data_IF_465501711726
#
_entry.id   IF_465501711726
#
_cell.length_a   1.000
_cell.length_b   1.000
_cell.length_c   1.000
_cell.angle_alpha   90.00
_cell.angle_beta   90.00
_cell.angle_gamma   90.00
#
_symmetry.space_group_name_H-M   'P 1'
#
loop_
_entity.id
_entity.type
_entity.pdbx_description
1 polymer ?
#
# COMPACT_ATOMS: atom_id res chain seq x y z
N UNK A 1 7.62 35.72 3.53
CA UNK A 1 6.59 35.40 3.00
C UNK A 1 6.83 34.03 3.25
N UNK A 2 5.28 33.24 3.40
CA UNK A 2 5.19 31.69 3.44
C UNK A 2 5.38 31.39 2.41
N UNK A 3 6.10 30.06 2.38
CA UNK A 3 6.27 28.89 1.10
C UNK A 3 5.02 28.71 0.84
N UNK A 4 5.17 29.22 -1.22
CA UNK A 4 3.93 28.72 -2.02
C UNK A 4 4.71 26.94 -2.49
N UNK A 5 4.11 26.24 -2.14
CA UNK A 5 4.35 24.71 -2.68
C UNK A 5 3.51 24.21 -3.82
N UNK A 6 4.12 23.03 -4.82
CA UNK A 6 3.55 22.75 -5.85
C UNK A 6 3.73 20.79 -5.10
N UNK A 7 2.89 20.18 -6.33
CA UNK A 7 2.76 18.87 -6.12
C UNK A 7 2.49 18.18 -7.35
N UNK A 8 3.04 17.78 -7.92
CA UNK A 8 3.13 17.15 -9.09
C UNK A 8 2.92 15.33 -9.01
N UNK A 9 1.68 14.99 -9.56
CA UNK A 9 1.35 14.10 -9.78
C UNK A 9 0.19 13.96 -8.40
N UNK A 10 -0.70 13.82 -8.72
CA UNK A 10 -1.85 13.66 -7.66
C UNK A 10 -2.57 12.66 -7.88
N UNK A 11 -1.80 11.58 -7.94
CA UNK A 11 -2.27 10.41 -7.49
C UNK A 11 -2.41 10.19 -6.16
N UNK A 12 -2.12 8.83 -5.74
CA UNK A 12 -2.45 8.52 -4.26
C UNK A 12 -1.84 9.49 -3.14
N UNK A 13 -0.66 9.38 -3.03
CA UNK A 13 0.57 10.29 -2.40
C UNK A 13 0.45 11.66 -2.68
N UNK A 14 0.32 11.80 -3.93
CA UNK A 14 0.20 13.31 -4.38
C UNK A 14 -0.94 14.33 -3.57
N UNK A 15 -2.52 13.40 -4.25
CA UNK A 15 -3.33 14.57 -3.55
C UNK A 15 -3.75 14.35 -2.17
N UNK A 16 -3.01 13.52 -1.47
CA UNK A 16 -2.89 13.35 -0.12
C UNK A 16 -1.74 14.06 1.13
N UNK A 17 -0.66 14.22 0.05
CA UNK A 17 0.45 15.41 0.71
C UNK A 17 -0.07 16.55 0.65
N UNK A 18 -1.08 17.36 -0.60
CA UNK A 18 -1.31 18.42 -0.87
C UNK A 18 -2.34 18.93 -0.05
N UNK A 19 -3.53 18.28 0.12
CA UNK A 19 -4.57 18.43 1.27
C UNK A 19 -3.62 18.73 1.93
N UNK A 20 -2.90 17.34 3.14
CA UNK A 20 -2.16 17.84 4.17
C UNK A 20 -1.51 19.09 4.27
N UNK A 21 -0.64 19.48 3.31
CA UNK A 21 0.27 20.64 3.44
C UNK A 21 -0.93 21.92 3.34
N UNK A 22 -1.71 21.80 2.35
CA UNK A 22 -2.34 22.94 2.69
C UNK A 22 -3.19 23.35 4.09
N UNK A 23 -3.93 22.04 4.68
CA UNK A 23 -4.29 22.34 5.84
C UNK A 23 -2.94 22.59 6.90
N UNK A 24 -1.78 22.68 6.78
CA UNK A 24 -0.51 23.23 7.23
C UNK A 24 -0.53 24.54 7.22
N UNK A 25 -1.22 25.08 6.34
CA UNK A 25 -1.21 26.57 6.08
C UNK A 25 -0.65 27.03 4.80
N UNK A 26 0.01 25.88 3.84
CA UNK A 26 0.49 26.30 2.47
C UNK A 26 -0.28 26.58 1.52
N UNK A 27 -0.06 27.70 0.79
CA UNK A 27 -0.63 27.72 -0.17
C UNK A 27 -0.01 26.79 -1.36
N UNK A 28 -0.34 25.79 -2.11
CA UNK A 28 -0.59 24.51 -2.47
C UNK A 28 -1.58 24.37 -3.76
N UNK A 29 0.06 23.92 -5.07
CA UNK A 29 -1.12 23.76 -6.34
C UNK A 29 -0.75 22.31 -6.79
N UNK A 30 -1.63 21.99 -7.06
CA UNK A 30 -1.37 19.88 -7.55
C UNK A 30 -1.65 20.17 -9.05
N UNK A 31 -0.36 19.67 -9.69
CA UNK A 31 -0.27 19.43 -11.09
C UNK A 31 -0.97 17.62 -11.27
N UNK A 32 -1.48 17.14 -12.59
CA UNK A 32 -1.36 16.54 -13.16
C UNK A 32 -1.50 16.89 -14.79
N UNK A 33 -1.24 15.54 -15.24
CA UNK A 33 -0.99 15.71 -16.60
C UNK A 33 -2.75 14.82 -17.11
N UNK A 34 -3.48 14.08 -16.15
CA UNK A 34 -4.95 13.52 -16.66
C UNK A 34 -6.06 14.78 -15.96
N UNK A 35 -6.65 15.22 -17.26
CA UNK A 35 -7.62 16.02 -16.92
C UNK A 35 -8.65 15.73 -16.06
N UNK A 36 -9.19 14.31 -16.42
CA UNK A 36 -10.32 13.66 -15.54
C UNK A 36 -10.53 13.88 -13.69
N UNK A 37 -8.73 13.33 -13.54
CA UNK A 37 -8.84 13.35 -12.41
C UNK A 37 -8.42 14.70 -11.95
N UNK A 38 -7.93 15.95 -12.51
CA UNK A 38 -8.05 17.15 -12.06
C UNK A 38 -9.25 17.68 -11.76
N UNK A 39 -10.37 17.55 -13.05
CA UNK A 39 -11.70 17.96 -12.54
C UNK A 39 -12.41 17.75 -11.59
N UNK A 40 -12.21 16.25 -11.18
CA UNK A 40 -12.95 15.55 -9.86
C UNK A 40 -12.00 16.01 -8.49
N UNK A 41 -10.65 16.34 -8.15
CA UNK A 41 -10.12 16.68 -7.18
C UNK A 41 -9.98 18.24 -6.94
N UNK A 42 -10.29 18.64 -8.20
CA UNK A 42 -11.01 20.27 -8.33
C UNK A 42 -12.63 20.65 -7.46
N UNK A 43 -13.41 19.45 -7.64
CA UNK A 43 -14.44 19.34 -6.71
C UNK A 43 -14.29 18.67 -5.37
N UNK A 44 -13.15 18.59 -5.12
CA UNK A 44 -13.28 18.22 -3.54
C UNK A 44 -13.19 16.63 -3.40
N UNK A 45 -13.79 15.81 -4.57
CA UNK A 45 -13.69 14.26 -5.07
C UNK A 45 -12.40 13.85 -5.35
N UNK A 46 -11.56 12.66 -4.72
CA UNK A 46 -10.68 11.44 -4.74
C UNK A 46 -11.43 10.41 -6.05
N UNK A 47 -10.38 10.15 -6.68
CA UNK A 47 -10.17 8.67 -7.49
C UNK A 47 -10.11 7.52 -7.20
N UNK A 48 -9.69 7.60 -5.32
CA UNK A 48 -9.81 6.31 -4.90
C UNK A 48 -10.20 6.45 -3.55
N UNK A 49 -10.44 5.04 -2.37
CA UNK A 49 -10.68 5.55 -1.00
C UNK A 49 -9.57 6.20 -0.05
N UNK A 50 -9.92 7.21 0.63
CA UNK A 50 -8.70 7.10 1.84
C UNK A 50 -9.91 7.95 2.99
N UNK A 51 -9.43 7.40 3.92
CA UNK A 51 -10.79 7.78 5.17
C UNK A 51 -9.89 9.20 5.67
N UNK A 52 -11.26 10.12 5.63
CA UNK A 52 -10.27 11.94 5.84
C UNK A 52 -10.44 12.69 4.49
N UNK A 53 -9.88 12.08 3.85
CA UNK A 53 -9.06 13.11 3.07
C UNK A 53 -9.77 13.41 1.90
N UNK A 54 -11.43 13.28 1.47
CA UNK A 54 -12.24 13.68 0.32
C UNK A 54 -12.89 15.17 1.76
N UNK A 55 -13.21 15.33 2.84
CA UNK A 55 -13.49 16.32 3.70
C UNK A 55 -12.06 17.03 3.78
N UNK A 56 -11.03 16.90 4.02
CA UNK A 56 -9.73 17.39 4.28
C UNK A 56 -9.54 18.29 2.79
N UNK A 57 -9.80 17.62 1.35
CA UNK A 57 -9.79 18.29 0.29
C UNK A 57 -10.61 19.34 -0.02
N UNK A 58 -11.85 19.16 0.32
CA UNK A 58 -13.09 20.04 0.37
C UNK A 58 -13.01 21.42 0.76
N UNK A 59 -12.66 21.03 2.01
CA UNK A 59 -12.13 22.23 3.03
C UNK A 59 -10.82 22.97 2.91
N UNK A 60 -10.09 22.57 1.90
CA UNK A 60 -8.70 22.95 1.86
C UNK A 60 -9.45 23.80 0.57
N UNK A 61 -9.43 23.41 -0.52
CA UNK A 61 -10.31 23.81 -1.67
C UNK A 61 -11.31 25.58 -1.60
N UNK A 62 -11.95 24.87 -0.52
CA UNK A 62 -13.08 26.37 0.05
C UNK A 62 -12.01 27.17 0.87
N UNK A 63 -11.22 27.29 1.24
CA UNK A 63 -10.31 28.24 1.95
C UNK A 63 -9.51 29.13 0.95
N UNK A 64 -9.05 28.64 -0.28
CA UNK A 64 -8.88 29.21 -1.53
C UNK A 64 -6.80 28.41 -1.48
N UNK A 65 -6.66 27.85 -0.50
CA UNK A 65 -5.35 27.60 -0.29
C UNK A 65 -4.86 26.49 -0.78
N UNK A 66 -5.48 25.56 -1.56
CA UNK A 66 -5.25 24.32 -2.49
C UNK A 66 -6.14 24.51 -3.82
N UNK A 67 -5.47 24.40 -4.51
CA UNK A 67 -5.86 24.62 -6.00
C UNK A 67 -4.97 23.26 -7.14
N UNK A 68 -5.89 22.80 -8.39
CA UNK A 68 -5.26 22.17 -8.98
C UNK A 68 -5.39 22.28 -10.50
N UNK A 69 -4.74 21.86 -11.32
CA UNK A 69 -4.46 22.21 -12.96
C UNK A 69 -3.55 21.15 -13.62
N UNK A 70 -3.53 21.27 -14.76
CA UNK A 70 -3.39 20.88 -15.89
C UNK A 70 -2.24 21.35 -16.54
N UNK A 71 -1.74 22.82 -16.13
CA UNK A 71 -1.02 23.89 -17.33
C UNK A 71 0.07 23.54 -16.00
N UNK A 72 1.01 23.17 -16.16
CA UNK A 72 2.41 22.97 -15.17
C UNK A 72 2.73 24.64 -15.49
N UNK A 73 3.12 25.38 -15.62
CA UNK A 73 3.10 27.37 -16.00
C UNK A 73 2.80 27.43 -14.77
N UNK A 74 1.31 27.22 -14.47
CA UNK A 74 0.77 27.88 -13.26
C UNK A 74 2.39 27.14 -11.82
N UNK A 75 2.90 26.76 -11.59
CA UNK A 75 3.53 26.31 -10.52
C UNK A 75 4.81 27.01 -11.10
N UNK A 76 5.15 28.15 -11.42
CA UNK A 76 5.99 28.95 -11.92
C UNK A 76 6.32 30.13 -10.45
N UNK A 77 5.09 30.13 -9.80
CA UNK A 77 5.57 31.18 -8.78
C UNK A 77 5.54 30.00 -7.06
N UNK A 78 6.06 28.91 -7.23
CA UNK A 78 6.24 27.92 -6.20
C UNK A 78 7.41 28.14 -5.46
N UNK A 79 8.25 27.99 -4.84
CA UNK A 79 9.03 27.76 -4.00
C UNK A 79 9.59 26.01 -3.88
N UNK A 80 8.65 25.55 -3.47
CA UNK A 80 9.32 24.07 -3.56
C UNK A 80 7.83 23.07 -4.22
N UNK A 81 8.53 22.34 -5.09
CA UNK A 81 8.54 21.88 -6.03
C UNK A 81 8.25 20.04 -5.40
N UNK A 82 7.36 19.28 -4.58
CA UNK A 82 7.42 17.78 -4.67
C UNK A 82 7.00 17.25 -6.06
N UNK A 83 7.74 16.02 -6.14
CA UNK A 83 7.67 15.17 -7.23
C UNK A 83 6.92 14.32 -6.59
N UNK A 84 5.55 13.77 -6.97
CA UNK A 84 5.01 12.60 -6.33
C UNK A 84 4.20 11.64 -7.10
N UNK A 85 4.79 11.35 -8.65
CA UNK A 85 4.31 10.95 -9.31
C UNK A 85 4.51 8.97 -9.27
N UNK A 86 3.71 8.35 -9.77
CA UNK A 86 4.33 6.79 -9.79
C UNK A 86 5.22 6.03 -10.24
N UNK A 87 5.95 5.36 -9.57
CA UNK A 87 6.78 4.51 -10.44
C UNK A 87 6.34 2.75 -10.23
N UNK A 88 5.97 2.38 -11.43
CA UNK A 88 5.27 0.88 -11.69
C UNK A 88 6.17 0.29 -11.76
N UNK A 89 6.31 -1.10 -12.35
CA UNK A 89 7.23 -2.11 -12.49
C UNK A 89 7.30 -1.58 -13.65
N UNK A 90 8.69 -1.83 -14.56
CA UNK A 90 8.77 -2.03 -16.29
C UNK A 90 7.91 -3.41 -16.46
N UNK A 91 6.84 -3.14 -17.41
CA UNK A 91 6.17 -4.24 -18.01
C UNK A 91 7.17 -5.79 -18.53
N UNK A 92 7.11 -6.90 -17.94
CA UNK A 92 7.58 -7.89 -18.02
C UNK A 92 8.71 -7.87 -17.20
N UNK A 93 8.94 -7.17 -16.23
CA UNK A 93 10.34 -6.99 -15.59
C UNK A 93 10.71 -6.82 -14.25
N UNK A 94 11.17 -6.70 -13.36
CA UNK A 94 10.93 -6.15 -11.89
C UNK A 94 11.93 -4.66 -11.77
N UNK A 95 12.26 -3.80 -12.63
CA UNK A 95 12.79 -2.97 -12.37
C UNK A 95 11.99 -1.74 -12.33
N UNK A 96 12.10 -0.75 -11.42
CA UNK A 96 10.79 0.69 -11.82
C UNK A 96 11.01 1.02 -12.94
N UNK A 97 9.86 1.31 -13.45
CA UNK A 97 9.84 2.82 -14.33
C UNK A 97 9.83 4.04 -13.53
N UNK A 98 10.93 4.55 -14.58
CA UNK A 98 11.35 6.21 -14.07
C UNK A 98 10.81 7.09 -15.29
N UNK A 99 10.13 7.05 -16.11
CA UNK A 99 9.29 7.54 -17.22
C UNK A 99 8.97 9.42 -16.93
N UNK A 100 7.80 8.62 -15.68
CA UNK A 100 7.10 9.53 -15.22
C UNK A 100 7.96 10.64 -13.99
N UNK A 101 8.86 10.08 -13.15
CA UNK A 101 10.06 10.59 -12.56
C UNK A 101 10.00 11.71 -13.42
N UNK A 102 11.30 10.91 -14.48
CA UNK A 102 11.75 11.78 -15.61
C UNK A 102 11.46 12.96 -15.87
N UNK A 103 9.95 12.88 -16.71
CA UNK A 103 9.06 13.24 -17.31
C UNK A 103 8.65 14.31 -16.18
N UNK A 104 8.53 14.34 -15.10
CA UNK A 104 7.92 15.40 -13.85
C UNK A 104 9.32 16.33 -13.90
N UNK A 105 10.28 15.83 -13.55
CA UNK A 105 11.88 16.40 -13.35
C UNK A 105 11.90 17.81 -14.73
N UNK A 106 12.32 16.94 -15.96
CA UNK A 106 12.27 17.39 -17.12
C UNK A 106 11.59 18.97 -17.28
N UNK A 107 9.91 18.66 -16.86
CA UNK A 107 8.68 19.42 -17.34
C UNK A 107 9.12 20.73 -16.18
N UNK A 108 9.40 20.31 -15.05
CA UNK A 108 9.03 21.61 -13.73
C UNK A 108 10.66 22.74 -13.74
N UNK A 109 11.76 21.44 -13.97
CA UNK A 109 13.11 22.12 -14.12
C UNK A 109 13.34 23.64 -14.82
N UNK A 110 12.77 23.73 -15.79
CA UNK A 110 12.77 25.43 -16.22
C UNK A 110 11.98 26.55 -15.42
N UNK A 111 11.19 25.70 -14.90
CA UNK A 111 10.15 27.09 -14.17
C UNK A 111 10.51 27.32 -12.75
N UNK A 112 11.27 26.51 -12.06
CA UNK A 112 11.68 26.82 -10.65
C UNK A 112 12.61 28.15 -10.53
N UNK A 113 12.25 28.46 -9.40
CA UNK A 113 12.87 30.30 -9.52
C UNK A 113 14.26 29.82 -8.97
N UNK A 114 15.04 31.19 -8.89
CA UNK A 114 16.43 30.88 -7.82
C UNK A 114 16.38 30.37 -6.92
N UNK A 115 16.91 29.60 -6.14
CA UNK A 115 16.55 29.11 -5.02
C UNK A 115 15.51 28.27 -4.47
N UNK A 116 14.65 28.26 -6.32
CA UNK A 116 14.00 26.88 -5.53
C UNK A 116 14.27 25.20 -5.28
N UNK A 117 13.40 24.99 -4.78
CA UNK A 117 13.58 23.59 -3.98
C UNK A 117 13.09 22.02 -4.66
N UNK A 118 13.30 21.04 -5.87
CA UNK A 118 12.69 19.95 -6.49
C UNK A 118 12.84 19.13 -4.83
N UNK A 119 11.84 18.74 -4.23
CA UNK A 119 11.80 17.24 -3.61
C UNK A 119 11.10 16.39 -4.01
N UNK A 120 11.92 14.78 -4.30
CA UNK A 120 11.21 13.78 -4.67
C UNK A 120 10.80 13.06 -3.83
N UNK A 121 9.45 12.82 -3.47
CA UNK A 121 8.67 11.79 -2.51
C UNK A 121 8.84 10.39 -3.21
N UNK A 122 8.42 10.15 -4.19
CA UNK A 122 8.13 8.92 -5.33
C UNK A 122 9.48 7.75 -4.54
N UNK A 123 9.49 6.60 -4.33
CA UNK A 123 9.82 5.67 -4.33
C UNK A 123 10.92 4.97 -5.37
N UNK A 124 12.15 5.03 -5.75
CA UNK A 124 13.12 5.40 -6.58
C UNK A 124 13.89 4.47 -6.02
N UNK A 125 14.85 3.39 -7.33
CA UNK A 125 16.20 3.13 -7.01
C UNK A 125 17.27 3.77 -6.86
N UNK A 126 17.90 2.99 -6.35
CA UNK A 126 18.71 3.60 -5.48
C UNK A 126 20.11 4.56 -6.55
N UNK A 127 20.66 5.92 -6.18
CA UNK A 127 21.30 6.60 -6.95
C UNK A 127 20.42 7.45 -7.77
N UNK A 128 19.37 7.66 -8.17
CA UNK A 128 18.16 8.13 -9.09
C UNK A 128 18.24 9.45 -8.62
N UNK A 129 18.29 9.81 -7.49
CA UNK A 129 18.05 11.03 -6.52
C UNK A 129 19.68 11.90 -7.20
N UNK A 130 20.51 11.27 -7.45
CA UNK A 130 21.52 12.06 -7.58
C UNK A 130 21.95 12.49 -8.73
N UNK A 131 21.35 11.03 -9.99
CA UNK A 131 21.26 11.52 -11.30
C UNK A 131 20.39 12.58 -12.06
N UNK A 132 19.22 12.49 -10.80
CA UNK A 132 18.07 13.81 -11.34
C UNK A 132 18.63 14.84 -11.19
N UNK A 133 19.06 15.17 -9.71
CA UNK A 133 19.72 16.19 -8.92
C UNK A 133 20.97 16.73 -10.26
N UNK A 134 21.75 16.15 -10.81
CA UNK A 134 22.76 16.30 -11.88
C UNK A 134 21.63 16.90 -13.43
N UNK A 135 20.58 16.29 -13.69
CA UNK A 135 20.05 16.99 -14.56
C UNK A 135 18.99 18.07 -14.47
N UNK A 136 19.31 18.10 -13.17
CA UNK A 136 18.29 19.45 -12.87
C UNK A 136 19.16 20.80 -12.88
N UNK A 137 20.77 20.69 -12.41
CA UNK A 137 21.37 20.94 -12.30
C UNK A 137 21.63 21.90 -13.89
N UNK A 138 21.30 20.80 -14.95
CA UNK A 138 22.54 20.53 -16.44
C UNK A 138 21.47 21.87 -16.62
N UNK A 139 19.71 21.85 -16.74
CA UNK A 139 19.07 22.46 -16.68
C UNK A 139 18.38 24.10 -16.08
N UNK A 140 19.03 23.84 -15.59
CA UNK A 140 18.73 25.43 -14.06
C UNK A 140 19.66 24.97 -13.01
N UNK A 141 20.79 26.00 -13.19
CA UNK A 141 21.90 25.74 -12.17
C UNK A 141 21.61 26.68 -10.62
N UNK A 142 20.55 27.36 -10.51
CA UNK A 142 20.14 27.89 -9.53
C UNK A 142 19.16 27.31 -8.76
N UNK A 143 18.62 26.06 -9.28
CA UNK A 143 17.74 25.02 -8.32
C UNK A 143 18.51 24.06 -7.89
N UNK A 144 17.87 23.54 -6.71
CA UNK A 144 18.51 22.08 -6.08
C UNK A 144 17.32 21.27 -6.21
N UNK A 145 18.02 19.75 -5.64
CA UNK A 145 16.84 18.67 -5.51
C UNK A 145 17.30 18.32 -3.95
N UNK A 146 16.47 17.80 -3.39
CA UNK A 146 16.16 17.16 -2.53
C UNK A 146 15.32 15.35 -2.48
N UNK A 147 16.03 14.80 -1.75
CA UNK A 147 14.41 13.44 -1.16
C UNK A 147 14.15 13.27 -0.22
N UNK A 148 12.87 13.27 -0.28
CA UNK A 148 12.41 12.81 1.04
C UNK A 148 11.23 11.65 0.85
N UNK A 149 11.69 10.24 1.33
CA UNK A 149 10.56 9.37 0.90
C UNK A 149 9.55 9.36 1.35
N UNK A 150 8.43 8.99 1.37
CA UNK A 150 7.03 8.81 2.08
C UNK A 150 7.36 7.37 2.41
N UNK A 151 6.34 7.42 3.81
CA UNK A 151 6.42 6.29 5.00
C UNK A 151 4.87 6.21 5.19
N UNK A 152 3.89 6.56 4.25
CA UNK A 152 2.61 6.88 4.61
C UNK A 152 2.04 5.62 4.59
N UNK A 153 0.53 4.91 5.35
CA UNK A 153 -0.13 3.45 5.16
C UNK A 153 -1.20 4.48 4.61
N UNK A 154 -1.64 3.01 3.49
CA UNK A 154 -2.81 3.46 2.86
C UNK A 154 -3.96 3.54 4.24
N UNK A 155 -5.12 4.26 3.76
CA UNK A 155 -6.17 3.84 4.99
C UNK A 155 -5.47 5.16 6.49
N UNK A 156 -4.31 5.10 6.30
CA UNK A 156 -4.18 5.78 7.47
C UNK A 156 -3.03 7.57 6.58
N UNK A 157 -3.06 7.50 5.38
CA UNK A 157 -2.06 8.45 4.82
C UNK A 157 -2.16 10.12 5.56
N UNK A 158 -3.42 10.51 5.43
CA UNK A 158 -3.70 11.53 6.09
C UNK A 158 -3.15 11.77 7.27
N UNK A 159 -3.40 10.97 8.69
CA UNK A 159 -2.48 10.82 9.76
C UNK A 159 -1.18 10.92 9.95
N UNK A 160 -0.66 9.39 8.71
CA UNK A 160 0.68 9.46 8.56
C UNK A 160 1.60 10.49 7.65
N UNK A 161 0.99 11.36 6.97
CA UNK A 161 1.51 12.36 6.45
C UNK A 161 1.36 13.65 7.49
N UNK A 162 0.20 14.35 8.47
CA UNK A 162 0.22 15.12 9.40
C UNK A 162 1.49 14.95 10.54
N UNK A 163 1.20 13.68 10.84
CA UNK A 163 2.02 13.22 11.84
C UNK A 163 2.86 11.85 12.00
N UNK A 164 3.87 12.54 11.01
CA UNK A 164 5.13 11.33 10.40
C UNK A 164 6.12 10.63 11.61
N UNK A 165 5.98 9.63 11.64
CA UNK A 165 6.98 8.58 13.10
C UNK A 165 8.29 9.20 12.93
N UNK A 166 8.70 9.56 11.52
CA UNK A 166 10.18 10.30 11.20
C UNK A 166 9.83 10.94 9.93
N UNK A 167 10.93 12.11 9.82
CA UNK A 167 11.28 12.86 8.19
C UNK A 167 12.60 12.27 7.99
N UNK A 168 13.00 11.58 7.01
CA UNK A 168 13.70 11.03 6.08
C UNK A 168 14.25 12.52 5.19
N UNK A 169 15.25 12.98 5.00
CA UNK A 169 15.71 13.94 3.82
C UNK A 169 17.15 13.64 3.55
N UNK A 170 17.05 12.88 2.83
CA UNK A 170 18.48 13.48 1.63
C UNK A 170 18.67 14.69 0.92
N UNK A 171 19.59 15.32 1.26
CA UNK A 171 20.40 16.67 0.85
C UNK A 171 21.64 16.68 0.65
N UNK A 172 22.47 17.40 -0.25
CA UNK A 172 23.68 17.61 -0.30
C UNK A 172 23.86 18.65 0.37
N UNK A 173 23.42 19.85 0.83
CA UNK A 173 23.60 20.93 1.29
C UNK A 173 22.74 21.67 2.37
N UNK A 174 23.13 22.58 3.07
CA UNK A 174 22.44 23.24 4.48
C UNK A 174 21.44 24.12 4.11
N UNK A 175 20.85 24.41 2.74
CA UNK A 175 20.11 25.29 2.30
C UNK A 175 18.96 24.60 1.80
N UNK A 176 18.62 23.68 1.38
CA UNK A 176 17.55 22.57 1.17
C UNK A 176 17.45 22.04 2.11
N UNK A 177 18.15 21.43 2.90
CA UNK A 177 17.77 21.30 4.59
C UNK A 177 16.89 22.52 5.43
N UNK A 178 17.18 23.68 5.09
CA UNK A 178 16.57 24.53 5.85
C UNK A 178 15.40 25.30 5.21
N UNK A 179 14.79 24.77 3.83
CA UNK A 179 13.65 25.07 3.28
C UNK A 179 12.55 23.95 4.00
N UNK A 180 13.05 22.23 3.62
CA UNK A 180 12.75 21.70 4.08
C UNK A 180 12.21 21.79 5.56
N UNK A 181 12.91 22.01 6.66
CA UNK A 181 12.66 22.17 8.11
C UNK A 181 11.75 23.46 8.10
N UNK A 182 11.38 24.51 7.27
CA UNK A 182 10.38 25.28 7.36
C UNK A 182 9.27 24.26 6.59
N UNK A 183 9.77 24.09 5.86
CA UNK A 183 8.62 23.26 5.25
C UNK A 183 7.43 21.99 6.65
N UNK A 184 8.12 21.52 7.43
CA UNK A 184 8.00 20.56 8.23
C UNK A 184 8.02 21.06 9.99
N UNK A 185 8.29 22.08 9.77
CA UNK A 185 8.21 22.71 11.01
C UNK A 185 6.78 22.75 12.03
N UNK A 186 5.83 22.73 11.49
CA UNK A 186 4.44 22.08 12.42
C UNK A 186 5.23 20.30 12.94
N UNK A 187 5.61 19.68 12.13
CA UNK A 187 6.11 18.49 12.41
C UNK A 187 6.85 18.20 13.41
N UNK A 188 7.98 19.19 13.39
CA UNK A 188 9.11 19.23 14.36
C UNK A 188 8.81 19.89 15.56
N UNK A 189 7.84 20.90 15.70
CA UNK A 189 7.39 21.00 17.09
C UNK A 189 6.73 20.27 17.79
N UNK A 190 6.08 19.42 17.28
CA UNK A 190 5.58 18.30 17.67
C UNK A 190 6.65 17.23 18.09
N UNK A 191 8.02 17.20 18.20
CA UNK A 191 8.98 16.60 18.04
C UNK A 191 9.45 15.15 17.12
N UNK A 192 8.40 14.96 16.31
CA UNK A 192 9.12 14.23 15.10
C UNK A 192 10.28 13.93 14.59
N UNK A 193 11.15 13.36 15.12
CA UNK A 193 12.35 12.99 14.67
C UNK A 193 12.83 13.18 13.26
N UNK A 194 13.78 14.03 12.84
CA UNK A 194 14.41 14.55 11.55
C UNK A 194 15.81 13.66 11.49
N UNK A 195 15.66 12.66 9.97
CA UNK A 195 17.05 12.33 9.59
C UNK A 195 17.69 12.69 8.81
N UNK A 196 18.60 13.59 8.58
CA UNK A 196 19.46 14.23 7.84
C UNK A 196 20.68 12.91 6.72
N UNK A 197 20.22 12.80 5.83
CA UNK A 197 21.18 11.45 4.97
C UNK A 197 21.28 11.92 3.51
N UNK A 198 22.47 11.99 3.40
CA UNK A 198 22.63 11.73 1.63
C UNK A 198 21.63 11.40 0.68
N UNK A 199 21.64 12.10 -0.84
CA UNK A 199 20.79 11.38 -1.91
C UNK A 199 20.35 9.62 -1.47
N UNK A 200 21.31 8.80 -1.87
CA UNK A 200 20.89 7.52 -1.94
C UNK A 200 20.75 6.77 -0.50
N UNK A 201 21.36 7.19 0.79
CA UNK A 201 20.67 6.85 1.94
C UNK A 201 19.03 7.00 2.06
N UNK A 202 18.74 8.26 1.65
CA UNK A 202 17.93 8.98 1.91
C UNK A 202 16.86 7.92 1.15
N UNK A 203 17.20 6.83 -0.36
CA UNK A 203 16.41 6.51 -0.68
C UNK A 203 16.15 4.84 -0.82
N UNK A 204 17.49 4.36 0.01
CA UNK A 204 17.43 3.04 0.76
C UNK A 204 16.99 2.84 2.11
N UNK A 205 16.90 4.07 2.84
CA UNK A 205 16.02 3.97 3.93
C UNK A 205 14.56 3.43 3.67
N UNK A 206 13.90 3.84 2.62
CA UNK A 206 12.58 3.32 2.11
C UNK A 206 12.46 2.05 1.51
N UNK A 207 12.97 1.47 0.64
CA UNK A 207 12.92 0.31 0.24
C UNK A 207 13.66 -1.03 0.89
N UNK A 208 14.80 -0.49 2.42
CA UNK A 208 14.94 -1.28 3.06
C UNK A 208 13.90 -1.55 4.53
N UNK A 209 13.06 -0.27 4.29
CA UNK A 209 11.84 -0.37 5.56
C UNK A 209 11.08 -1.09 4.86
N UNK A 210 10.82 -0.90 3.74
CA UNK A 210 9.96 -2.06 2.94
C UNK A 210 9.85 -4.13 2.70
N UNK A 211 11.59 -3.85 2.42
CA UNK A 211 11.95 -5.30 2.92
C UNK A 211 11.99 -5.53 3.81
N UNK A 212 12.29 -5.25 5.12
CA UNK A 212 11.81 -5.56 6.59
C UNK A 212 11.12 -5.99 7.16
N UNK A 213 9.80 -5.27 6.61
CA UNK A 213 8.34 -5.05 7.05
C UNK A 213 7.77 -6.72 6.21
N UNK A 214 8.14 -7.16 4.63
CA UNK A 214 7.98 -7.92 4.14
C UNK A 214 8.17 -9.08 4.51
N UNK A 215 9.57 -9.04 5.27
CA UNK A 215 10.12 -10.27 5.69
C UNK A 215 9.51 -10.46 6.96
N UNK A 216 9.27 -9.46 7.95
CA UNK A 216 8.20 -9.73 8.86
C UNK A 216 7.10 -10.75 8.99
N UNK A 217 6.42 -10.33 7.59
CA UNK A 217 5.31 -10.89 7.28
C UNK A 217 5.62 -12.12 7.05
N UNK A 218 6.31 -12.53 5.92
CA UNK A 218 6.80 -13.99 4.99
C UNK A 218 7.60 -14.70 6.24
N UNK A 219 8.24 -14.36 7.29
CA UNK A 219 8.56 -14.92 8.39
C UNK A 219 7.87 -15.79 9.06
N UNK A 220 6.47 -14.77 9.44
CA UNK A 220 5.23 -15.62 10.58
C UNK A 220 4.39 -16.27 9.57
N UNK A 221 4.41 -16.21 8.27
CA UNK A 221 3.87 -17.02 7.77
C UNK A 221 4.86 -18.24 7.27
N UNK A 222 6.17 -18.54 7.42
CA UNK A 222 6.79 -19.57 7.85
C UNK A 222 6.55 -20.56 8.86
N UNK A 223 6.48 -19.30 9.80
CA UNK A 223 6.00 -20.42 11.08
C UNK A 223 4.87 -21.09 11.16
N UNK A 224 3.88 -20.13 10.23
CA UNK A 224 2.78 -21.25 10.50
C UNK A 224 3.10 -22.37 9.34
N UNK A 225 3.76 -22.34 8.29
CA UNK A 225 3.93 -23.65 7.90
C UNK A 225 4.28 -24.78 8.95
N UNK A 226 5.49 -24.87 9.57
CA UNK A 226 6.25 -24.95 10.30
C UNK A 226 5.26 -25.63 11.68
N UNK A 227 4.68 -24.51 12.33
CA UNK A 227 3.67 -24.79 13.05
C UNK A 227 2.36 -25.52 12.64
N UNK A 228 2.01 -25.91 11.59
CA UNK A 228 0.95 -26.92 10.82
C UNK A 228 1.43 -28.56 11.30
N UNK A 229 2.79 -28.72 10.92
CA UNK A 229 3.53 -29.85 11.25
C UNK A 229 3.88 -30.36 12.71
N UNK A 230 4.03 -29.23 13.53
CA UNK A 230 4.16 -29.27 14.93
C UNK A 230 2.80 -29.02 16.17
N UNK A 231 1.40 -29.11 15.14
CA UNK A 231 0.21 -28.99 16.22
C UNK A 231 0.60 -27.95 17.02
N UNK A 232 1.03 -26.65 16.92
CA UNK A 232 1.13 -25.87 18.03
C UNK A 232 0.05 -24.49 17.04
N UNK A 233 0.12 -23.00 17.66
CA UNK A 233 -0.75 -22.06 17.28
C UNK A 233 0.29 -20.78 17.14
N UNK A 234 0.38 -20.52 15.76
CA UNK A 234 0.95 -19.12 15.55
C UNK A 234 0.63 -17.97 15.97
N UNK A 235 -0.86 -17.68 16.11
CA UNK A 235 -1.26 -16.69 16.99
C UNK A 235 -0.50 -16.17 18.22
N UNK A 236 -0.34 -17.43 19.07
CA UNK A 236 0.89 -17.49 20.59
C UNK A 236 1.92 -17.00 19.97
N UNK A 237 2.62 -17.91 19.07
CA UNK A 237 3.74 -17.87 18.50
C UNK A 237 4.04 -16.43 18.55
N UNK A 238 3.54 -15.60 17.40
CA UNK A 238 3.49 -14.43 17.11
C UNK A 238 3.47 -13.28 18.58
N UNK A 239 2.42 -13.54 19.21
CA UNK A 239 2.36 -12.68 20.37
C UNK A 239 3.59 -13.14 21.72
N UNK A 240 3.91 -14.07 21.51
CA UNK A 240 5.14 -14.35 22.36
C UNK A 240 6.56 -13.80 22.00
N UNK A 241 6.66 -13.95 20.78
CA UNK A 241 7.74 -13.25 20.46
C UNK A 241 7.85 -11.73 19.88
N UNK A 242 6.49 -11.31 19.68
CA UNK A 242 5.89 -9.72 20.23
C UNK A 242 6.39 -8.86 20.93
N UNK A 243 6.20 -9.71 21.95
CA UNK A 243 6.84 -9.27 23.27
C UNK A 243 7.77 -8.79 23.38
N UNK A 244 9.05 -9.20 22.90
CA UNK A 244 10.50 -8.70 23.21
C UNK A 244 10.52 -7.51 22.02
N UNK A 245 11.16 -6.64 23.19
CA UNK A 245 10.64 -5.35 22.68
C UNK A 245 11.86 -4.89 20.90
N UNK A 246 12.56 -5.89 20.76
CA UNK A 246 13.63 -5.74 19.73
C UNK A 246 13.27 -6.33 19.03
N UNK A 247 12.02 -7.21 18.63
CA UNK A 247 11.35 -7.95 17.77
C UNK A 247 10.01 -6.91 17.07
N UNK A 248 9.35 -6.44 18.41
CA UNK A 248 7.97 -5.83 18.13
C UNK A 248 6.91 -6.45 17.91
N UNK A 249 5.48 -6.20 18.17
CA UNK A 249 4.30 -7.23 17.33
C UNK A 249 4.22 -6.54 16.13
N UNK A 250 3.97 -5.79 15.44
CA UNK A 250 3.87 -5.35 14.33
C UNK A 250 4.28 -5.80 13.39
N UNK A 251 3.58 -6.63 12.22
CA UNK A 251 3.64 -7.54 10.99
C UNK A 251 3.72 -8.59 11.28
N UNK A 252 3.48 -9.59 12.61
CA UNK A 252 3.87 -10.52 12.68
C UNK A 252 2.43 -11.49 12.45
N UNK A 253 1.59 -11.13 12.09
CA UNK A 253 0.11 -11.52 11.54
C UNK A 253 -0.10 -12.66 10.52
N UNK A 254 0.34 -13.76 10.87
CA UNK A 254 0.13 -14.55 9.65
C UNK A 254 -1.41 -14.65 8.88
N UNK A 255 -1.14 -15.28 7.77
CA UNK A 255 -2.37 -15.28 6.86
C UNK A 255 -2.03 -15.12 5.55
N UNK A 256 -2.37 -15.03 4.68
CA UNK A 256 -2.41 -14.96 3.11
C UNK A 256 -1.26 -13.98 2.30
N UNK A 257 -0.35 -13.69 3.04
CA UNK A 257 0.41 -12.84 2.79
C UNK A 257 0.26 -11.21 2.61
N UNK A 258 1.53 -10.67 1.87
CA UNK A 258 1.09 -9.10 1.55
C UNK A 258 0.30 -8.88 0.38
N UNK A 259 0.17 -8.10 -0.31
CA UNK A 259 0.14 -7.33 -1.60
C UNK A 259 0.17 -5.76 -1.07
N UNK A 260 -0.91 -5.08 -2.20
CA UNK A 260 -0.76 -3.74 -2.64
C UNK A 260 0.28 -3.25 -3.55
N UNK A 261 0.24 -1.68 -3.92
CA UNK A 261 1.16 -1.21 -4.88
C UNK A 261 2.81 -1.17 -4.39
N UNK A 262 2.99 -1.20 -3.17
CA UNK A 262 4.09 -1.00 -2.62
C UNK A 262 4.94 -2.42 -2.02
N UNK A 263 4.81 -3.03 -1.08
CA UNK A 263 5.54 -4.08 -0.77
C UNK A 263 6.18 -5.43 -1.70
N UNK A 264 5.86 -5.47 -2.81
CA UNK A 264 5.94 -6.45 -3.64
C UNK A 264 6.64 -6.09 -4.82
N UNK A 265 6.25 -5.00 -5.67
CA UNK A 265 6.61 -3.74 -6.06
C UNK A 265 8.54 -3.16 -5.92
N UNK A 266 8.19 -2.95 -4.21
CA UNK A 266 9.52 -2.33 -4.01
C UNK A 266 10.48 -3.55 -4.06
N UNK A 267 10.43 -4.57 -3.02
CA UNK A 267 11.09 -5.57 -2.84
C UNK A 267 11.89 -6.15 -4.12
N UNK A 268 10.86 -6.46 -5.51
CA UNK A 268 11.27 -6.95 -6.75
C UNK A 268 12.26 -5.83 -7.39
N UNK A 269 11.85 -4.79 -7.57
CA UNK A 269 13.05 -3.75 -7.70
C UNK A 269 14.08 -3.04 -7.00
N UNK A 270 14.38 -3.45 -5.74
CA UNK A 270 15.41 -3.37 -4.90
C UNK A 270 16.38 -4.29 -5.18
N UNK A 271 15.86 -5.57 -5.41
CA UNK A 271 16.27 -6.75 -5.68
C UNK A 271 17.50 -6.74 -7.19
N UNK A 272 16.41 -6.41 -8.38
CA UNK A 272 16.65 -5.67 -9.45
C UNK A 272 17.76 -4.72 -9.82
N UNK A 273 17.82 -3.22 -8.54
CA UNK A 273 18.80 -2.73 -8.73
C UNK A 273 19.57 -2.68 -7.92
N UNK A 274 19.76 -3.97 -7.05
CA UNK A 274 20.94 -4.45 -6.21
C UNK A 274 22.25 -5.58 -7.25
N UNK A 275 21.15 -6.14 -8.17
CA UNK A 275 22.26 -6.96 -9.25
C UNK A 275 22.71 -6.11 -9.99
N UNK A 276 22.03 -4.69 -10.32
CA UNK A 276 22.83 -3.56 -11.41
C UNK A 276 24.16 -3.38 -10.69
N UNK A 277 23.88 -2.98 -9.58
CA UNK A 277 25.24 -2.59 -8.35
C UNK A 277 25.70 -3.35 -7.94
N UNK A 278 25.90 -5.02 -8.62
CA UNK A 278 26.89 -5.29 -8.19
C UNK A 278 26.76 -6.24 -7.15
N UNK A 279 25.69 -5.82 -6.32
CA UNK A 279 25.30 -6.51 -5.06
C UNK A 279 24.39 -7.74 -4.40
N UNK A 280 23.89 -8.29 -5.73
CA UNK A 280 22.96 -9.44 -5.85
C UNK A 280 22.67 -9.95 -4.69
N UNK A 281 24.16 -10.75 -4.14
CA UNK A 281 23.92 -11.74 -2.99
C UNK A 281 23.38 -11.11 -1.44
N UNK A 282 24.04 -9.99 -1.62
CA UNK A 282 23.28 -8.67 -0.65
C UNK A 282 21.37 -9.06 -0.13
N UNK A 283 21.05 -9.30 -1.41
CA UNK A 283 19.58 -9.20 -0.88
C UNK A 283 18.75 -10.62 -1.60
N UNK A 284 19.40 -11.59 -1.87
CA UNK A 284 19.46 -12.79 -2.48
C UNK A 284 17.83 -13.78 -1.74
N UNK A 285 18.06 -13.25 -0.45
CA UNK A 285 17.09 -13.81 0.82
C UNK A 285 15.58 -13.05 0.36
N UNK A 286 15.32 -11.66 0.31
CA UNK A 286 14.32 -11.41 -0.29
C UNK A 286 13.82 -12.23 -1.63
N UNK A 287 14.56 -13.11 -2.52
CA UNK A 287 13.78 -13.99 -3.17
C UNK A 287 12.60 -15.07 -2.42
N UNK A 288 13.36 -15.38 -1.50
CA UNK A 288 12.58 -16.61 -0.08
C UNK A 288 11.59 -15.63 0.01
N UNK A 289 11.33 -14.53 0.36
CA UNK A 289 10.61 -14.11 1.30
C UNK A 289 8.96 -13.63 0.24
N UNK A 290 9.87 -13.24 -1.15
CA UNK A 290 8.69 -13.12 -2.22
C UNK A 290 7.79 -15.03 -2.06
N UNK A 291 8.79 -15.80 -2.41
CA UNK A 291 8.40 -16.99 -2.04
C UNK A 291 7.52 -17.58 -1.53
N UNK A 292 7.90 -17.25 -0.43
CA UNK A 292 6.51 -17.73 0.96
C UNK A 292 5.63 -16.81 0.97
N UNK A 293 5.57 -15.20 0.37
CA UNK A 293 4.18 -15.05 0.38
C UNK A 293 3.11 -15.47 -0.41
N UNK A 294 3.60 -15.78 -1.63
CA UNK A 294 3.19 -16.58 -2.97
C UNK A 294 2.58 -17.57 -2.36
N UNK A 295 3.42 -18.82 -2.07
CA UNK A 295 2.75 -20.01 -0.81
C UNK A 295 1.86 -20.02 -0.20
N UNK A 296 1.15 -18.62 0.61
CA UNK A 296 1.12 -18.37 1.56
C UNK A 296 -0.45 -18.43 0.57
N UNK A 297 -0.64 -17.80 -0.44
CA UNK A 297 -2.13 -17.79 -1.17
C UNK A 297 -2.01 -19.19 -1.28
N UNK A 298 -0.96 -20.01 -1.83
CA UNK A 298 -1.15 -21.34 -2.32
C UNK A 298 -2.17 -22.24 -1.13
N UNK A 299 -2.00 -22.13 -0.03
CA UNK A 299 -2.15 -23.15 0.59
C UNK A 299 -3.89 -22.71 1.27
N UNK A 300 -4.11 -21.69 0.59
CA UNK A 300 -5.62 -21.55 1.23
C UNK A 300 -6.52 -21.94 -0.17
N UNK A 301 -5.76 -22.12 -0.96
CA UNK A 301 -6.43 -23.19 -2.39
C UNK A 301 -6.29 -24.40 -1.92
N UNK A 302 -5.29 -25.08 -1.35
CA UNK A 302 -5.14 -26.55 -0.84
C UNK A 302 -6.26 -26.78 0.31
N UNK A 303 -6.52 -25.58 1.14
CA UNK A 303 -7.40 -25.57 2.05
C UNK A 303 -8.95 -26.12 1.21
N UNK A 304 -9.15 -25.11 0.58
CA UNK A 304 -10.56 -24.87 -0.55
C UNK A 304 -10.98 -26.89 -0.96
N UNK A 305 -9.25 -26.97 -1.67
CA UNK A 305 -9.89 -28.29 -2.21
C UNK A 305 -10.22 -29.42 -1.32
N UNK A 306 -8.93 -29.37 -0.36
CA UNK A 306 -9.28 -30.18 0.97
C UNK A 306 -10.52 -30.33 1.74
N UNK A 307 -11.28 -29.22 1.63
CA UNK A 307 -12.69 -29.09 2.32
C UNK A 307 -13.85 -29.35 1.03
N UNK A 308 -13.56 -29.20 -0.03
CA UNK A 308 -14.21 -29.79 -1.09
C UNK A 308 -14.20 -30.93 -2.09
N UNK A 309 -13.21 -32.07 -0.82
CA UNK A 309 -13.13 -32.95 -1.71
C UNK A 309 -12.69 -33.15 -2.98
N UNK A 310 -11.52 -32.16 -3.01
CA UNK A 310 -11.05 -32.45 -4.03
C UNK A 310 -11.33 -31.89 -5.84
N UNK A 311 -12.98 -32.02 -5.36
CA UNK A 311 -13.78 -31.22 -6.52
C UNK A 311 -14.56 -29.88 -6.63
N UNK A 312 -13.50 -28.63 -7.57
CA UNK A 312 -13.85 -27.25 -7.55
C UNK A 312 -15.48 -27.34 -8.26
N UNK A 313 -15.37 -28.28 -9.06
CA UNK A 313 -16.90 -27.91 -10.49
C UNK A 313 -17.98 -27.67 -10.25
N UNK A 314 -17.68 -26.20 -10.32
CA UNK A 314 -19.66 -25.86 -10.12
C UNK A 314 -19.74 -25.94 -8.35
N UNK A 315 -18.81 -25.60 -7.55
CA UNK A 315 -19.20 -25.39 -6.39
C UNK A 315 -18.56 -23.64 -6.29
N UNK A 316 -19.59 -23.28 -5.57
CA UNK A 316 -20.22 -22.00 -5.08
C UNK A 316 -19.09 -21.80 -3.65
N UNK A 317 -18.46 -20.44 -4.65
CA UNK A 317 -17.18 -19.69 -3.08
C UNK A 317 -17.60 -18.55 -3.01
N UNK A 318 -17.80 -18.44 -1.48
CA UNK A 318 -18.40 -16.82 -1.10
C UNK A 318 -16.86 -16.40 -0.91
N UNK A 319 -16.12 -14.91 -1.37
CA UNK A 319 -15.09 -14.05 -0.80
C UNK A 319 -15.49 -12.98 -0.08
N UNK A 320 -15.12 -12.96 1.18
CA UNK A 320 -15.40 -11.89 1.69
C UNK A 320 -14.13 -10.87 1.88
N UNK A 321 -13.47 -10.02 1.23
CA UNK A 321 -12.32 -9.07 0.56
C UNK A 321 -11.95 -9.00 -1.13
N UNK A 322 -11.53 -8.16 -1.44
CA UNK A 322 -10.80 -8.00 -2.51
C UNK A 322 -9.87 -7.05 -2.35
N UNK A 323 -9.80 -5.88 -1.56
CA UNK A 323 -8.96 -4.79 -1.51
C UNK A 323 -7.80 -5.92 -0.76
N UNK A 324 -6.32 -5.52 -1.00
CA UNK A 324 -5.04 -6.35 -0.25
C UNK A 324 -4.92 -6.24 1.39
N UNK A 325 -6.29 -5.14 1.86
CA UNK A 325 -5.97 -4.91 2.93
C UNK A 325 -7.47 -3.85 3.34
N UNK A 326 -7.72 -3.87 4.65
CA UNK A 326 -8.99 -3.47 5.03
C UNK A 326 -8.72 -1.77 5.02
N UNK A 327 -9.49 -0.81 4.97
CA UNK A 327 -9.77 0.82 4.75
C UNK A 327 -8.61 1.03 3.53
N UNK A 328 -8.79 0.61 2.68
CA UNK A 328 -8.46 0.64 0.89
C UNK A 328 -9.19 0.43 0.26
N UNK A 329 -8.82 0.89 -1.18
CA UNK A 329 -9.64 0.08 -2.63
C UNK A 329 -8.92 -0.24 -3.43
N UNK A 330 -7.63 -0.07 -3.07
CA UNK A 330 -6.80 -0.92 -3.60
C UNK A 330 -6.59 -2.28 -4.11
N UNK A 331 -6.61 -2.80 -5.37
CA UNK A 331 -6.48 -4.05 -5.36
C UNK A 331 -5.01 -4.63 -6.23
N UNK A 332 -4.07 -3.87 -6.14
CA UNK A 332 -2.86 -4.11 -7.12
C UNK A 332 -2.60 -4.81 -5.97
N UNK A 333 -1.42 -6.20 -6.84
CA UNK A 333 -1.15 -7.50 -6.09
C UNK A 333 -2.19 -8.26 -5.20
N UNK A 334 -3.19 -7.58 -5.07
CA UNK A 334 -4.27 -8.80 -3.74
C UNK A 334 -4.04 -10.07 -4.05
N UNK A 335 -3.81 -10.78 -2.81
CA UNK A 335 -3.94 -12.02 -2.41
C UNK A 335 -5.28 -12.72 -2.56
N UNK A 336 -5.88 -11.60 -1.85
CA UNK A 336 -7.79 -12.30 -2.32
C UNK A 336 -8.13 -12.71 -3.45
N UNK A 337 -7.69 -11.40 -4.12
CA UNK A 337 -8.49 -11.50 -6.04
C UNK A 337 -7.57 -12.77 -6.72
N UNK A 338 -6.14 -12.99 -6.18
CA UNK A 338 -5.46 -14.02 -6.81
C UNK A 338 -6.05 -15.62 -6.58
N UNK A 339 -6.25 -15.64 -5.17
CA UNK A 339 -7.07 -16.91 -4.84
C UNK A 339 -7.93 -17.30 -5.41
N UNK A 340 -8.97 -16.02 -5.45
CA UNK A 340 -9.95 -16.20 -6.47
C UNK A 340 -10.44 -16.42 -7.36
N UNK A 341 -9.29 -15.88 -8.29
CA UNK A 341 -8.95 -16.66 -9.89
C UNK A 341 -8.55 -17.48 -10.26
N UNK A 342 -7.49 -18.20 -9.39
CA UNK A 342 -7.06 -19.41 -9.23
C UNK A 342 -8.35 -20.67 -9.20
N UNK A 343 -9.34 -19.92 -7.78
CA UNK A 343 -10.32 -21.14 -7.30
C UNK A 343 -11.33 -21.22 -8.29
N UNK A 344 -11.85 -19.98 -9.31
CA UNK A 344 -12.38 -19.91 -10.68
C UNK A 344 -11.89 -20.81 -11.72
N UNK A 345 -10.79 -20.49 -12.10
CA UNK A 345 -10.16 -21.06 -12.54
C UNK A 345 -10.56 -22.95 -12.45
N UNK A 346 -9.88 -23.37 -11.48
CA UNK A 346 -9.98 -24.52 -10.71
C UNK A 346 -11.99 -25.18 -11.23
N UNK A 347 -12.53 -24.24 -11.85
CA UNK A 347 -13.98 -24.63 -12.07
C UNK A 347 -14.98 -24.01 -10.62
N UNK A 348 -14.72 -23.46 -9.78
CA UNK A 348 -15.57 -22.96 -9.28
C UNK A 348 -16.22 -21.74 -9.29
N UNK A 349 -17.69 -21.53 -8.90
CA UNK A 349 -18.63 -20.41 -9.02
C UNK A 349 -17.99 -19.58 -7.87
N UNK A 350 -17.08 -18.72 -7.99
CA UNK A 350 -16.96 -17.06 -6.99
C UNK A 350 -17.86 -16.54 -7.20
N UNK A 351 -17.78 -15.76 -6.14
CA UNK A 351 -18.54 -14.70 -5.86
C UNK A 351 -17.89 -14.10 -4.94
N UNK A 352 -17.32 -12.79 -4.95
CA UNK A 352 -16.42 -11.65 -4.37
C UNK A 352 -17.12 -10.41 -3.54
N UNK A 353 -17.43 -10.28 -2.56
CA UNK A 353 -17.79 -9.14 -1.67
C UNK A 353 -16.40 -8.70 -1.43
N UNK A 354 -16.59 -7.14 -1.43
CA UNK A 354 -15.83 -6.20 -0.52
C UNK A 354 -16.51 -4.63 -0.27
N UNK A 355 -15.97 -3.80 0.58
CA UNK A 355 -17.11 -2.78 0.43
C UNK A 355 -16.69 -1.32 0.25
N UNK A 356 -15.30 -1.54 -0.55
CA UNK A 356 -14.64 -0.24 -1.10
C UNK A 356 -14.05 -0.80 -2.69
N UNK A 357 -13.77 -2.03 -2.62
CA UNK A 357 -12.91 -2.30 -3.59
C UNK A 357 -13.17 -2.99 -4.76
N UNK A 358 -14.52 -3.40 -5.27
CA UNK A 358 -15.82 -4.16 -6.17
C UNK A 358 -15.26 -2.92 -7.64
N UNK A 359 -15.64 -2.07 -7.54
CA UNK A 359 -15.46 -1.21 -9.04
C UNK A 359 -13.73 -1.85 -9.88
N UNK A 360 -12.70 -1.33 -8.54
CA UNK A 360 -11.41 -1.66 -9.17
C UNK A 360 -11.44 -2.96 -9.22
N UNK A 361 -11.77 -3.70 -8.47
CA UNK A 361 -11.71 -5.28 -8.85
C UNK A 361 -12.50 -5.93 -10.08
N UNK A 362 -13.55 -4.54 -10.41
CA UNK A 362 -13.95 -5.58 -11.58
C UNK A 362 -13.58 -5.18 -13.36
N UNK A 363 -12.88 -3.79 -12.75
CA UNK A 363 -12.31 -3.27 -13.87
C UNK A 363 -10.96 -4.31 -14.33
N UNK A 364 -10.23 -4.98 -13.20
CA UNK A 364 -9.15 -5.99 -13.11
C UNK A 364 -9.11 -7.12 -13.55
N UNK A 365 -10.60 -7.91 -12.98
CA UNK A 365 -10.94 -8.93 -13.03
C UNK A 365 -12.28 -9.41 -13.05
N UNK A 366 -12.73 -9.24 -14.63
CA UNK A 366 -14.10 -8.92 -15.41
C UNK A 366 -14.39 -10.66 -15.31
N UNK A 367 -13.60 -11.79 -15.20
CA UNK A 367 -14.55 -12.79 -15.01
C UNK A 367 -14.65 -13.40 -13.48
N UNK A 368 -14.22 -12.83 -12.74
CA UNK A 368 -15.01 -12.67 -11.22
C UNK A 368 -16.40 -12.49 -11.32
N UNK A 369 -17.29 -13.20 -10.48
CA UNK A 369 -18.80 -12.78 -9.86
C UNK A 369 -18.52 -11.32 -8.57
N UNK A 370 -19.33 -10.17 -8.82
CA UNK A 370 -18.67 -9.37 -7.42
C UNK A 370 -20.57 -8.80 -7.17
N UNK A 371 -20.86 -9.10 -5.99
CA UNK A 371 -21.91 -8.52 -4.73
C UNK A 371 -21.40 -7.73 -4.01
N UNK A 372 -22.36 -6.30 -4.26
CA UNK A 372 -22.00 -5.35 -2.86
C UNK A 372 -22.95 -5.35 -1.21
N UNK A 373 -23.75 -7.19 -1.53
CA UNK A 373 -24.15 -7.50 -0.46
C UNK A 373 -23.62 -8.60 0.16
N UNK A 374 -23.62 -8.62 1.56
CA UNK A 374 -23.01 -10.18 2.46
C UNK A 374 -23.92 -10.96 2.14
N UNK A 375 -25.19 -11.07 2.21
CA UNK A 375 -26.16 -12.08 1.61
C UNK A 375 -26.05 -12.80 0.57
N UNK A 376 -26.15 -11.82 0.03
CA UNK A 376 -26.37 -12.68 -1.68
C UNK A 376 -25.05 -13.51 -2.11
N UNK A 377 -23.58 -12.64 -1.61
CA UNK A 377 -22.39 -13.34 -1.70
C UNK A 377 -22.34 -14.64 -1.08
N UNK A 378 -23.03 -14.79 0.41
CA UNK A 378 -22.72 -16.19 0.98
C UNK A 378 -24.03 -16.95 0.82
N UNK A 379 -25.74 -16.34 0.01
CA UNK A 379 -26.21 -17.40 -0.72
C UNK A 379 -25.47 -18.59 -1.37
N UNK A 380 -26.06 -19.56 -0.93
CA UNK A 380 -25.99 -21.08 -1.06
C UNK A 380 -24.71 -21.60 -1.42
N UNK A 381 -23.43 -20.68 -0.99
CA UNK A 381 -22.14 -20.67 -1.01
C UNK A 381 -21.75 -22.29 0.25
N UNK A 382 -20.54 -23.22 -0.88
CA UNK A 382 -20.41 -24.59 -0.57
C UNK A 382 -19.03 -23.90 0.66
N UNK A 383 -18.40 -22.97 0.59
CA UNK A 383 -17.28 -22.88 1.82
C UNK A 383 -17.39 -21.27 1.53
N UNK A 384 -16.96 -20.10 2.24
CA UNK A 384 -16.95 -19.23 2.79
C UNK A 384 -14.87 -19.05 3.08
N UNK A 385 -14.74 -17.70 2.28
CA UNK A 385 -13.29 -17.66 2.60
C UNK A 385 -13.26 -16.26 3.22
N UNK A 386 -12.43 -15.72 3.98
CA UNK A 386 -12.47 -14.65 4.67
C UNK A 386 -10.75 -14.28 4.17
N UNK A 387 -10.93 -13.07 3.40
CA UNK A 387 -9.23 -13.09 3.22
C UNK A 387 -8.77 -11.43 2.78
N UNK A 388 -10.08 -10.42 3.34
CA UNK A 388 -9.67 -9.02 3.98
C UNK A 388 -10.15 -8.90 5.32
N UNK A 389 -9.48 -8.53 5.82
CA UNK A 389 -9.89 -8.35 7.40
C UNK A 389 -10.74 -6.68 7.94
N UNK A 390 -11.93 -6.44 7.30
CA UNK A 390 -12.37 -5.42 7.21
C UNK A 390 -13.11 -5.62 8.61
N UNK A 391 -13.68 -4.53 8.92
CA UNK A 391 -14.31 -4.49 10.49
C UNK A 391 -15.52 -5.52 10.47
N UNK A 392 -16.06 -5.24 9.38
CA UNK A 392 -17.44 -5.85 9.00
C UNK A 392 -18.00 -6.59 9.20
N UNK A 393 -16.71 -7.30 8.40
CA UNK A 393 -16.40 -9.18 8.59
C UNK A 393 -16.19 -9.94 9.58
N UNK A 394 -15.56 -8.82 10.78
CA UNK A 394 -15.22 -9.45 12.28
C UNK A 394 -16.69 -9.32 13.03
N UNK A 395 -17.38 -8.41 12.74
CA UNK A 395 -18.60 -8.48 12.83
C UNK A 395 -19.85 -8.60 12.66
N UNK A 396 -20.04 -9.96 11.74
CA UNK A 396 -21.00 -10.84 11.16
C UNK A 396 -21.24 -11.96 12.80
N UNK A 397 -22.19 -12.31 12.49
CA UNK A 397 -23.10 -12.92 13.08
C UNK A 397 -23.18 -14.48 12.79
N UNK A 398 -22.28 -15.57 13.03
CA UNK A 398 -22.48 -16.97 12.64
C UNK A 398 -23.21 -17.45 12.72
N UNK A 399 -24.47 -17.60 13.43
CA UNK A 399 -25.42 -18.04 13.74
C UNK A 399 -26.62 -17.79 12.86
N UNK A 400 -26.62 -16.33 12.58
CA UNK A 400 -27.85 -15.82 11.42
C UNK A 400 -26.79 -16.13 9.93
N UNK A 401 -26.09 -16.26 9.63
CA UNK A 401 -25.38 -16.33 8.09
C UNK A 401 -25.27 -17.58 8.02
N UNK A 402 -25.48 -18.66 9.07
CA UNK A 402 -25.53 -20.09 8.73
C UNK A 402 -26.48 -20.52 7.99
N UNK A 403 -27.60 -20.31 8.38
CA UNK A 403 -29.11 -20.39 7.11
C UNK A 403 -28.83 -19.77 5.80
N UNK A 404 -28.17 -19.15 5.54
CA UNK A 404 -27.54 -18.59 3.86
C UNK A 404 -26.91 -19.60 3.62
N UNK A 405 -25.61 -20.24 3.30
CA UNK A 405 -24.90 -20.96 2.87
C UNK A 405 -25.55 -22.12 3.04
N UNK A 406 -24.94 -23.05 1.99
CA UNK A 406 -25.32 -24.65 1.45
C UNK A 406 -24.63 -25.00 3.02
N UNK A 407 -22.98 -25.09 3.10
CA UNK A 407 -21.95 -25.85 4.13
C UNK A 407 -21.52 -24.49 5.24
N UNK A 408 -21.53 -24.92 6.35
CA UNK A 408 -21.38 -23.79 7.52
C UNK A 408 -19.45 -24.44 7.38
N UNK A 409 -18.82 -23.86 6.15
CA UNK A 409 -17.18 -24.08 6.26
C UNK A 409 -17.33 -23.12 6.21
N UNK A 410 -16.03 -21.97 7.21
CA UNK A 410 -15.22 -20.79 7.04
C UNK A 410 -13.44 -21.12 7.26
N UNK A 411 -13.34 -20.62 6.03
CA UNK A 411 -11.34 -20.33 5.86
C UNK A 411 -11.36 -18.96 6.11
N UNK A 412 -10.56 -19.00 7.44
CA UNK A 412 -9.86 -17.15 7.65
C UNK A 412 -8.61 -17.20 7.20
N UNK A 413 -8.35 -16.52 6.23
CA UNK A 413 -6.96 -16.33 6.09
C UNK A 413 -6.38 -15.36 6.37
N UNK A 414 -6.60 -14.71 7.26
CA UNK A 414 -6.28 -13.10 7.96
C UNK A 414 -5.99 -13.63 9.33
N UNK A 415 -6.79 -14.84 9.95
CA UNK A 415 -6.60 -15.21 11.49
C UNK A 415 -7.38 -14.03 12.07
N UNK A 416 -8.33 -13.35 11.71
CA UNK A 416 -9.25 -12.08 12.18
C UNK A 416 -10.35 -12.29 13.15
N UNK A 417 -10.67 -13.80 12.94
CA UNK A 417 -12.20 -13.85 13.22
C UNK A 417 -12.16 -14.66 14.67
N UNK A 418 -12.72 -14.62 15.37
CA UNK A 418 -13.35 -15.03 16.47
C UNK A 418 -13.64 -16.90 16.09
N UNK A 419 -12.45 -17.34 16.47
CA UNK A 419 -12.67 -18.94 16.35
C UNK A 419 -13.29 -19.59 16.80
N UNK A 420 -13.67 -18.71 17.75
CA UNK A 420 -15.03 -19.92 18.88
C UNK A 420 -15.76 -19.63 18.67
N UNK A 421 -16.46 -18.54 18.67
CA UNK A 421 -17.84 -17.73 18.08
C UNK A 421 -17.97 -18.73 17.19
N UNK A 422 -17.16 -18.73 15.82
CA UNK A 422 -18.25 -19.42 14.54
C UNK A 422 -17.80 -21.03 14.85
N UNK A 423 -17.05 -21.57 15.67
CA UNK A 423 -17.38 -23.06 15.98
C UNK A 423 -18.33 -23.35 16.86
N UNK A 424 -18.50 -22.30 18.12
CA UNK A 424 -20.20 -23.19 19.27
C UNK A 424 -20.79 -22.31 17.95
N UNK A 425 -21.03 -21.81 17.32
CA UNK A 425 -22.32 -21.59 16.04
C UNK A 425 -22.47 -23.02 15.17
N UNK A 426 -21.49 -23.59 15.12
CA UNK A 426 -21.33 -24.60 14.69
C UNK A 426 -21.05 -24.74 13.05
N UNK A 427 -20.14 -24.35 12.73
CA UNK A 427 -19.23 -23.80 11.43
C UNK A 427 -18.00 -24.51 11.61
N UNK A 428 -17.96 -25.53 10.53
CA UNK A 428 -16.63 -26.03 10.60
C UNK A 428 -15.14 -24.70 10.03
N UNK A 429 -14.83 -24.45 11.42
CA UNK A 429 -13.13 -22.96 10.91
C UNK A 429 -12.24 -23.36 10.66
N UNK A 430 -11.24 -22.72 9.92
CA UNK A 430 -10.04 -23.34 9.79
C UNK A 430 -9.57 -22.01 9.16
N UNK A 431 -7.99 -21.77 9.90
CA UNK A 431 -7.28 -20.64 9.77
C UNK A 431 -5.67 -21.29 9.22
N UNK A 432 -5.04 -20.65 8.34
CA UNK A 432 -3.80 -20.84 8.51
C UNK A 432 -2.89 -20.68 9.72
N UNK A 433 -1.91 -21.35 9.87
CA UNK A 433 -1.31 -22.30 11.31
C UNK A 433 -1.95 -22.40 12.38
N UNK A 434 -3.16 -22.90 12.22
CA UNK A 434 -3.85 -22.89 13.78
C UNK A 434 -4.36 -24.56 13.55
N UNK A 435 -4.06 -24.90 14.97
CA UNK A 435 -4.57 -26.48 15.26
C UNK A 435 -6.53 -26.70 14.76
N UNK A 436 -6.21 -27.63 13.62
CA UNK A 436 -7.67 -28.08 13.29
C UNK A 436 -8.44 -28.89 14.84
N UNK A 437 -7.60 -29.54 15.72
CA UNK A 437 -7.82 -30.27 16.89
C UNK A 437 -8.75 -29.65 18.27
N UNK A 438 -8.37 -28.36 17.84
CA UNK A 438 -9.55 -27.91 19.49
C UNK A 438 -10.47 -27.55 19.10
#
# INVERSE_FOLDING_TARGET
>A
MALKLSVIGTGYLGATHAACMSSLGFEVIGFDTEVSKIELLSKGKVPFYEPGLEELLAEQIKSGRLSFTTNINDLADCDVHFICVGTPQVKGGNSADLTYVNSALESIAKLVKAGGLVVGKSTVPVGTAARLRNRLIELNPKADLAWNPEFLREGFAVEDTLKPNRLVVGVVNDSAEKILKEVYASNLKESTPWVRADLPTSELVKVAANSFLATKISFINAMAEIREAANGDVTVLAKAIGYDPRIGSRFLQAGIGFGGGCLPKDIRAFMARAEELGAKQAVEFLKEIDAINLRARQRIIELVRRDLSDNLQGKKVAILGAAFKPDSDDVRDSPALDIAVQIQAAGAIVTVHDPKAIANAQKRFPVLNFSTEINDTLKDAEIVLHLTEWKMYREIDPVKVKSIVKNAIMIDGRNALNRQLWRGAGWKFRALGRSNNE
#
